data_IF_653574985839
#
_entry.id   IF_653574985839
#
_cell.length_a   1.000
_cell.length_b   1.000
_cell.length_c   1.000
_cell.angle_alpha   90.00
_cell.angle_beta   90.00
_cell.angle_gamma   90.00
#
_symmetry.space_group_name_H-M   'P 1'
#
loop_
_entity.id
_entity.type
_entity.pdbx_description
1 polymer ?
#
# COMPACT_ATOMS: atom_id res chain seq x y z
N UNK A 1 -23.02 -22.16 -31.40
CA UNK A 1 -22.58 -22.40 -29.61
C UNK A 1 -21.14 -22.33 -29.06
N UNK A 2 -20.01 -21.61 -29.94
CA UNK A 2 -18.72 -21.97 -29.55
C UNK A 2 -17.80 -20.32 -29.17
N UNK A 3 -19.04 -19.64 -28.87
CA UNK A 3 -18.25 -17.79 -28.59
C UNK A 3 -18.31 -17.45 -27.31
N UNK A 4 -19.00 -18.89 -26.35
CA UNK A 4 -19.17 -18.29 -24.64
C UNK A 4 -18.18 -19.37 -24.42
N UNK A 5 -17.39 -19.97 -24.62
CA UNK A 5 -16.43 -21.21 -24.28
C UNK A 5 -15.40 -20.25 -23.83
N UNK A 6 -15.02 -19.48 -23.95
CA UNK A 6 -13.93 -18.54 -22.99
C UNK A 6 -14.15 -17.76 -22.21
N UNK A 7 -15.93 -17.48 -21.95
CA UNK A 7 -16.39 -16.78 -20.76
C UNK A 7 -16.38 -17.74 -19.34
N UNK A 8 -16.65 -19.43 -19.85
CA UNK A 8 -16.58 -19.96 -18.39
C UNK A 8 -16.17 -19.55 -16.81
N UNK A 9 -15.12 -18.92 -17.02
CA UNK A 9 -14.45 -18.72 -15.67
C UNK A 9 -14.82 -17.76 -15.17
N UNK A 10 -15.22 -16.34 -15.91
CA UNK A 10 -16.07 -14.91 -15.62
C UNK A 10 -16.93 -15.45 -14.89
N UNK A 11 -17.72 -16.14 -16.01
CA UNK A 11 -19.33 -16.60 -15.86
C UNK A 11 -19.76 -17.27 -14.04
N UNK A 12 -18.68 -18.61 -13.99
CA UNK A 12 -18.52 -19.09 -12.65
C UNK A 12 -17.91 -18.38 -11.38
N UNK A 13 -17.44 -17.08 -11.86
CA UNK A 13 -17.11 -16.10 -10.66
C UNK A 13 -18.04 -15.29 -10.48
N UNK A 14 -19.16 -14.99 -11.57
CA UNK A 14 -19.67 -14.34 -11.31
C UNK A 14 -21.15 -14.62 -10.62
N UNK A 15 -21.09 -16.32 -10.77
CA UNK A 15 -22.83 -16.83 -10.19
C UNK A 15 -21.74 -17.06 -9.03
N UNK A 16 -20.42 -17.52 -8.50
CA UNK A 16 -19.93 -17.58 -7.43
C UNK A 16 -20.16 -16.36 -6.28
N UNK A 17 -19.84 -15.24 -7.25
CA UNK A 17 -20.35 -14.04 -6.54
C UNK A 17 -21.06 -13.79 -5.43
N UNK A 18 -22.60 -13.89 -6.82
CA UNK A 18 -24.24 -13.89 -6.20
C UNK A 18 -24.34 -14.38 -5.10
N UNK A 19 -23.76 -15.22 -5.12
CA UNK A 19 -24.47 -17.24 -4.13
C UNK A 19 -23.32 -16.04 -2.46
N UNK A 20 -22.13 -16.23 -2.99
CA UNK A 20 -21.58 -15.30 -2.03
C UNK A 20 -22.35 -13.89 -1.38
N UNK A 21 -22.90 -13.33 -1.86
CA UNK A 21 -23.25 -12.39 -1.25
C UNK A 21 -24.36 -12.35 -0.77
N UNK A 22 -25.45 -13.27 -1.55
CA UNK A 22 -26.78 -13.92 -0.59
C UNK A 22 -26.22 -14.43 0.59
N UNK A 23 -25.33 -15.26 0.62
CA UNK A 23 -25.01 -15.86 2.13
C UNK A 23 -24.30 -14.98 3.09
N UNK A 24 -23.85 -14.32 2.80
CA UNK A 24 -23.09 -13.26 3.54
C UNK A 24 -24.06 -12.21 4.18
N UNK A 25 -25.76 -12.08 3.58
CA UNK A 25 -26.54 -11.10 3.83
C UNK A 25 -26.06 -9.41 3.93
N UNK A 26 -24.65 -9.18 3.09
CA UNK A 26 -24.00 -7.68 3.38
C UNK A 26 -24.88 -6.92 2.26
N UNK A 27 -25.37 -5.55 2.61
CA UNK A 27 -25.48 -4.62 1.79
C UNK A 27 -24.61 -4.17 0.36
N UNK A 28 -25.90 -4.17 -0.48
CA UNK A 28 -24.82 -3.37 -1.60
C UNK A 28 -24.16 -2.41 -1.46
N UNK A 29 -24.47 -1.08 -0.62
CA UNK A 29 -23.54 0.08 -0.19
C UNK A 29 -22.18 -0.54 0.52
N UNK A 30 -22.24 -1.62 1.06
CA UNK A 30 -20.98 -1.63 1.75
C UNK A 30 -20.10 -2.40 0.56
N UNK A 31 -20.81 -3.50 -0.31
CA UNK A 31 -20.26 -4.08 -1.26
C UNK A 31 -19.66 -2.98 -2.63
N UNK A 32 -20.49 -1.98 -2.91
CA UNK A 32 -19.58 -0.74 -3.73
C UNK A 32 -18.75 -0.05 -2.66
N UNK A 33 -18.84 0.25 -1.36
CA UNK A 33 -17.59 1.00 -0.14
C UNK A 33 -16.26 0.40 -0.48
N UNK A 34 -16.51 -1.12 -0.65
CA UNK A 34 -15.31 -2.13 -0.94
C UNK A 34 -14.48 -2.70 -1.81
N UNK A 35 -15.43 -2.34 -3.40
CA UNK A 35 -15.15 -2.19 -4.40
C UNK A 35 -14.37 -1.05 -4.93
N UNK A 36 -14.73 -0.05 -4.46
CA UNK A 36 -14.21 1.03 -4.35
C UNK A 36 -13.00 1.43 -3.73
N UNK A 37 -12.36 1.15 -2.24
CA UNK A 37 -11.55 1.29 -1.94
C UNK A 37 -10.68 0.26 -2.32
N UNK A 38 -11.08 -0.65 -2.76
CA UNK A 38 -9.83 -1.48 -3.56
C UNK A 38 -9.52 -1.22 -5.43
N UNK A 39 -10.27 -0.56 -5.88
CA UNK A 39 -10.65 -0.43 -6.83
C UNK A 39 -9.47 1.01 -6.89
N UNK A 40 -9.14 1.99 -6.21
CA UNK A 40 -8.34 2.90 -5.63
C UNK A 40 -7.25 2.55 -5.39
N UNK A 41 -6.43 1.49 -4.49
CA UNK A 41 -5.46 0.86 -3.85
C UNK A 41 -4.83 0.19 -4.92
N UNK A 42 -5.94 -0.91 -5.68
CA UNK A 42 -5.09 -1.46 -7.23
C UNK A 42 -4.95 -0.99 -8.15
N UNK A 43 -5.61 0.51 -8.54
CA UNK A 43 -5.08 1.69 -9.71
C UNK A 43 -3.78 2.10 -8.79
N UNK A 44 -3.41 2.20 -8.23
CA UNK A 44 -1.93 2.94 -8.00
C UNK A 44 -1.17 1.70 -8.06
N UNK A 45 -1.26 0.91 -7.43
CA UNK A 45 -0.46 -0.72 -7.31
C UNK A 45 -0.01 -0.75 -9.29
N UNK A 46 -0.86 -0.63 -10.07
CA UNK A 46 -1.33 -0.79 -11.54
C UNK A 46 -0.59 -0.03 -11.98
N UNK A 47 -0.31 1.04 -11.89
CA UNK A 47 0.51 2.11 -12.38
C UNK A 47 1.99 2.33 -11.89
N UNK A 48 2.38 1.96 -10.96
CA UNK A 48 3.80 1.41 -10.36
C UNK A 48 4.25 0.19 -11.18
N UNK A 49 3.74 -0.88 -11.52
CA UNK A 49 3.99 -2.00 -12.23
C UNK A 49 4.13 -1.50 -14.06
N UNK A 50 3.43 -0.81 -14.40
CA UNK A 50 3.75 -0.37 -15.76
C UNK A 50 5.01 0.71 -16.03
N UNK A 51 5.44 1.54 -15.53
CA UNK A 51 6.41 1.90 -15.68
C UNK A 51 7.93 0.91 -16.16
N UNK A 52 7.90 -0.08 -15.12
CA UNK A 52 9.37 -1.03 -15.51
C UNK A 52 8.95 -1.65 -16.37
N UNK A 53 7.58 -1.83 -16.88
CA UNK A 53 7.05 -2.59 -18.29
C UNK A 53 7.51 -1.68 -19.96
N UNK A 54 7.15 -0.63 -19.50
CA UNK A 54 7.76 0.68 -20.67
C UNK A 54 9.03 0.92 -21.13
N UNK A 55 9.53 0.72 -19.35
CA UNK A 55 11.39 0.62 -19.54
C UNK A 55 11.85 -0.41 -20.29
N UNK A 56 11.38 -1.37 -20.67
CA UNK A 56 11.57 -2.54 -21.70
C UNK A 56 12.35 -3.46 -20.36
N UNK A 57 11.52 -3.44 -19.01
CA UNK A 57 12.61 -4.81 -17.85
C UNK A 57 10.90 -5.32 -17.21
N UNK A 58 11.17 -6.36 -16.96
CA UNK A 58 10.43 -7.59 -16.65
C UNK A 58 9.57 -6.88 -15.73
N UNK A 59 8.41 -7.16 -15.08
CA UNK A 59 7.49 -6.65 -13.71
C UNK A 59 8.53 -6.51 -13.17
N UNK A 60 8.29 -5.39 -12.12
CA UNK A 60 9.24 -5.16 -10.75
C UNK A 60 8.56 -5.43 -9.34
N UNK A 61 8.73 -6.21 -8.95
CA UNK A 61 8.56 -6.53 -7.42
C UNK A 61 8.95 -5.68 -6.26
N UNK A 62 9.81 -4.79 -6.52
CA UNK A 62 10.29 -4.29 -5.35
C UNK A 62 9.31 -2.91 -5.46
N UNK A 63 8.06 -2.74 -5.74
CA UNK A 63 7.28 -2.16 -5.13
C UNK A 63 7.14 -1.88 -3.49
N UNK A 64 7.53 -3.02 -3.18
CA UNK A 64 7.64 -3.65 -1.72
C UNK A 64 8.17 -2.65 -0.86
N UNK A 65 9.44 -2.32 -1.98
CA UNK A 65 10.54 -1.19 -1.03
C UNK A 65 9.85 0.31 -0.63
N UNK A 66 9.31 0.24 -1.56
CA UNK A 66 8.30 1.55 -2.25
C UNK A 66 7.66 1.68 -0.87
N UNK A 67 6.85 0.91 -0.81
CA UNK A 67 5.67 0.47 0.47
C UNK A 67 6.45 0.73 1.55
N UNK A 68 7.46 -0.16 2.21
CA UNK A 68 8.33 -0.05 3.43
C UNK A 68 9.02 1.32 3.62
N UNK A 69 9.46 2.21 2.99
CA UNK A 69 9.71 3.49 2.87
C UNK A 69 8.68 4.21 3.58
N UNK A 70 7.23 4.04 2.63
CA UNK A 70 6.55 4.73 3.30
C UNK A 70 5.86 4.19 4.40
N UNK A 71 6.03 3.20 5.14
CA UNK A 71 5.78 2.58 6.27
C UNK A 71 6.54 3.16 7.77
N UNK A 72 7.85 3.06 7.09
CA UNK A 72 8.83 4.03 8.30
C UNK A 72 8.64 5.14 8.35
N UNK A 73 8.03 5.52 7.04
CA UNK A 73 8.19 7.60 7.17
C UNK A 73 7.29 7.64 8.43
N UNK A 74 5.74 6.73 8.61
CA UNK A 74 4.45 6.86 8.70
C UNK A 74 5.01 6.50 10.36
N UNK A 75 5.55 4.57 10.68
CA UNK A 75 6.04 4.41 12.11
C UNK A 75 6.39 5.84 12.93
N UNK A 76 7.80 6.50 12.22
CA UNK A 76 8.58 7.66 12.84
C UNK A 76 7.60 8.55 13.65
N UNK A 77 6.70 9.28 12.48
CA UNK A 77 5.94 10.35 13.04
C UNK A 77 4.90 9.80 13.84
N UNK A 78 4.30 8.72 13.92
CA UNK A 78 3.43 8.01 15.05
C UNK A 78 4.29 7.96 16.55
N UNK A 79 5.31 7.24 16.40
CA UNK A 79 6.15 7.55 17.20
C UNK A 79 6.55 8.66 17.99
N UNK A 80 6.74 9.84 16.88
CA UNK A 80 7.41 11.34 17.37
C UNK A 80 6.20 11.61 18.21
N UNK A 81 4.57 11.25 18.03
CA UNK A 81 2.96 11.68 18.82
C UNK A 81 3.06 12.57 18.12
N UNK A 82 3.16 13.43 16.79
CA UNK A 82 2.43 14.30 15.88
C UNK A 82 1.46 14.05 15.82
N UNK A 83 0.77 15.61 16.14
CA UNK A 83 -1.03 15.40 15.88
C UNK A 83 -1.46 15.98 14.45
N UNK A 84 -2.38 15.47 13.50
CA UNK A 84 -2.66 16.13 12.43
C UNK A 84 -2.20 16.10 11.18
N UNK A 85 -2.03 17.32 10.74
CA UNK A 85 -1.88 17.60 9.40
C UNK A 85 -0.53 17.74 9.17
N UNK A 86 0.42 18.36 10.08
CA UNK A 86 1.38 18.42 9.73
C UNK A 86 2.34 16.99 10.14
N UNK A 87 1.83 15.96 10.60
CA UNK A 87 2.33 14.58 10.81
C UNK A 87 2.28 13.96 9.40
N UNK A 88 1.40 14.14 8.80
CA UNK A 88 0.89 13.91 7.42
C UNK A 88 2.25 13.99 6.41
N UNK A 89 2.44 15.55 6.32
CA UNK A 89 3.81 16.40 5.92
C UNK A 89 4.81 15.86 6.12
N UNK A 90 5.34 15.58 7.32
CA UNK A 90 6.34 15.08 7.86
C UNK A 90 6.35 13.79 7.26
N UNK A 91 5.77 12.90 7.48
CA UNK A 91 5.56 11.35 7.19
C UNK A 91 5.90 11.31 5.68
N UNK A 92 5.47 12.61 4.98
CA UNK A 92 5.20 12.08 3.22
C UNK A 92 6.74 12.45 2.86
N UNK A 93 7.10 13.22 3.39
CA UNK A 93 8.93 14.11 3.18
C UNK A 93 9.60 12.93 3.85
N UNK A 94 9.41 12.37 4.55
CA UNK A 94 10.55 11.40 5.05
C UNK A 94 10.43 10.07 4.00
N UNK A 95 9.04 10.09 3.67
CA UNK A 95 8.65 8.71 2.88
C UNK A 95 9.33 8.84 1.23
N UNK A 96 9.37 10.07 0.76
CA UNK A 96 9.93 10.43 -0.60
C UNK A 96 11.32 10.26 -0.24
N UNK A 97 12.16 11.18 0.51
CA UNK A 97 13.66 11.05 1.33
C UNK A 97 13.90 9.37 1.10
N UNK A 98 13.43 8.36 1.57
CA UNK A 98 13.64 7.04 1.98
C UNK A 98 13.16 6.43 0.51
N UNK A 99 12.16 6.91 -0.47
CA UNK A 99 12.46 5.97 -1.48
C UNK A 99 13.19 6.25 -2.55
N UNK A 100 13.62 7.49 -2.51
CA UNK A 100 14.06 7.82 -3.40
C UNK A 100 15.79 7.06 -3.40
N UNK A 101 16.24 7.18 -1.76
CA UNK A 101 17.14 6.45 -1.85
C UNK A 101 17.38 5.19 -2.02
N UNK A 102 16.22 4.47 -1.39
CA UNK A 102 16.04 2.87 -1.76
C UNK A 102 15.90 2.85 -3.07
N UNK A 103 14.94 3.69 -3.59
CA UNK A 103 14.75 3.19 -5.40
C UNK A 103 16.00 3.24 -6.01
N UNK A 104 16.97 4.52 -5.51
CA UNK A 104 18.55 4.18 -6.13
C UNK A 104 18.83 2.84 -5.77
N UNK A 105 19.18 2.50 -4.64
CA UNK A 105 20.06 1.04 -4.30
C UNK A 105 19.19 0.32 -5.36
N UNK A 106 17.74 -0.15 -4.92
CA UNK A 106 17.53 -1.14 -6.10
C UNK A 106 17.68 -1.15 -7.61
N UNK A 107 17.47 0.43 -7.90
CA UNK A 107 17.37 0.52 -9.61
C UNK A 107 18.99 0.04 -10.19
N UNK A 108 20.29 0.51 -9.14
CA UNK A 108 21.41 -0.09 -9.52
C UNK A 108 21.50 -1.78 -9.51
N UNK A 109 20.72 -2.54 -8.32
CA UNK A 109 21.17 -4.14 -7.96
C UNK A 109 20.31 -4.90 -9.80
N UNK A 110 18.56 -3.77 -10.13
CA UNK A 110 18.24 -4.30 -11.12
C UNK A 110 19.32 -4.46 -12.30
N UNK A 111 19.87 -3.40 -12.14
CA UNK A 111 20.63 -2.85 -13.36
C UNK A 111 22.23 -3.85 -13.89
N UNK A 112 22.57 -4.38 -12.73
CA UNK A 112 23.71 -5.40 -12.35
C UNK A 112 22.61 -7.11 -12.99
N UNK A 113 21.48 -7.24 -12.64
CA UNK A 113 20.59 -8.42 -12.78
C UNK A 113 19.89 -7.99 -14.20
N UNK A 114 20.36 -7.13 -15.02
CA UNK A 114 19.88 -7.43 -16.58
C UNK A 114 19.38 -8.55 -17.22
N UNK A 115 17.96 -8.78 -17.73
CA UNK A 115 17.31 -10.02 -18.25
C UNK A 115 17.52 -11.14 -16.65
N UNK A 116 17.08 -10.64 -15.43
CA UNK A 116 16.63 -11.85 -14.49
C UNK A 116 15.81 -10.63 -13.61
N UNK A 117 15.49 -9.41 -13.89
CA UNK A 117 14.95 -8.30 -13.01
C UNK A 117 13.72 -8.73 -12.39
N UNK A 118 12.92 -9.61 -12.90
CA UNK A 118 11.78 -9.77 -11.85
C UNK A 118 12.51 -10.85 -10.86
N UNK A 119 12.80 -11.84 -11.32
CA UNK A 119 13.35 -12.78 -9.70
C UNK A 119 14.26 -11.68 -9.36
N UNK A 120 15.21 -11.00 -9.42
CA UNK A 120 15.78 -9.73 -8.34
C UNK A 120 15.15 -9.43 -7.50
N UNK A 121 13.98 -8.28 -8.32
CA UNK A 121 12.90 -7.76 -7.75
C UNK A 121 11.95 -8.49 -6.85
N UNK A 122 12.09 -9.88 -7.00
CA UNK A 122 11.09 -10.53 -5.99
C UNK A 122 12.34 -10.93 -4.57
N UNK A 123 13.40 -11.20 -4.69
CA UNK A 123 14.59 -11.64 -3.74
C UNK A 123 14.06 -9.99 -2.98
N UNK A 124 14.51 -8.85 -3.62
CA UNK A 124 14.94 -7.80 -3.37
C UNK A 124 13.81 -7.12 -2.10
N UNK A 125 12.16 -7.48 -2.84
CA UNK A 125 11.29 -7.42 -1.99
C UNK A 125 10.82 -8.48 -0.73
N UNK A 126 11.51 -9.44 -0.65
CA UNK A 126 11.41 -10.78 0.11
C UNK A 126 12.71 -9.88 1.22
N UNK A 127 13.51 -9.77 1.16
CA UNK A 127 14.59 -9.49 1.88
C UNK A 127 14.29 -7.67 2.51
N UNK A 128 13.80 -7.12 1.63
CA UNK A 128 13.58 -5.99 2.32
C UNK A 128 12.25 -5.71 3.56
N UNK A 129 10.95 -6.91 3.24
CA UNK A 129 10.39 -6.98 4.19
C UNK A 129 11.20 -7.72 5.88
N UNK A 130 11.64 -8.55 5.71
CA UNK A 130 12.69 -9.31 6.43
C UNK A 130 13.72 -8.42 7.15
N UNK A 131 14.39 -7.49 6.71
CA UNK A 131 14.84 -6.28 6.99
C UNK A 131 13.37 -5.25 8.11
N UNK A 132 12.74 -5.14 7.40
CA UNK A 132 12.21 -4.13 8.41
C UNK A 132 11.16 -4.95 9.34
N UNK A 133 10.86 -6.12 9.23
CA UNK A 133 10.15 -6.98 10.45
C UNK A 133 11.86 -7.00 11.44
N UNK A 134 12.48 -7.41 11.44
CA UNK A 134 14.00 -7.41 11.74
C UNK A 134 14.01 -6.05 12.70
N UNK A 135 14.05 -4.93 12.03
CA UNK A 135 14.06 -3.56 12.88
C UNK A 135 13.03 -2.93 13.58
N UNK A 136 11.72 -3.82 13.18
CA UNK A 136 10.83 -2.69 13.91
C UNK A 136 10.11 -3.63 14.61
N UNK A 137 10.02 -5.06 14.62
CA UNK A 137 8.99 -6.07 15.59
C UNK A 137 10.20 -6.88 16.27
N UNK A 138 11.73 -6.40 16.31
CA UNK A 138 12.42 -7.21 16.89
C UNK A 138 13.38 -6.10 17.65
N UNK A 139 14.26 -5.38 16.58
CA UNK A 139 14.38 -3.88 17.03
C UNK A 139 14.02 -2.91 18.06
N UNK A 140 12.76 -2.51 17.86
CA UNK A 140 12.19 -1.40 18.80
C UNK A 140 11.61 -2.31 20.25
N UNK A 141 11.91 -1.73 21.00
CA UNK A 141 12.08 -2.00 22.53
C UNK A 141 12.89 -2.94 23.21
N UNK A 142 14.19 -3.12 22.43
CA UNK A 142 14.82 -3.41 22.58
C UNK A 142 16.45 -2.97 22.27
N UNK A 143 16.48 -2.24 21.21
CA UNK A 143 18.15 -1.35 21.00
C UNK A 143 17.26 -0.52 20.48
N UNK A 144 15.97 0.28 19.86
CA UNK A 144 15.91 0.90 19.92
C UNK A 144 14.44 1.77 20.67
N UNK A 145 15.02 2.49 21.89
CA UNK A 145 13.81 3.26 22.77
C UNK A 145 12.40 4.23 22.21
N UNK A 146 11.37 3.29 21.84
CA UNK A 146 10.56 4.33 21.53
C UNK A 146 9.66 5.48 22.09
N UNK A 147 9.69 6.94 21.17
CA UNK A 147 9.29 7.89 22.05
C UNK A 147 7.76 7.72 22.50
N UNK A 148 7.46 6.71 21.58
CA UNK A 148 5.77 6.54 22.24
C UNK A 148 5.67 5.12 22.65
N UNK A 149 5.61 4.68 23.97
CA UNK A 149 5.26 3.33 24.56
C UNK A 149 3.89 2.32 23.99
N UNK A 150 3.13 3.55 23.38
CA UNK A 150 1.51 2.65 22.81
C UNK A 150 2.17 2.07 21.38
N UNK A 151 3.14 2.48 21.18
CA UNK A 151 3.65 1.75 19.49
C UNK A 151 3.91 0.75 19.98
N UNK A 152 4.78 -0.01 20.93
CA UNK A 152 5.30 -1.37 21.08
C UNK A 152 4.00 -2.14 21.73
N UNK A 153 4.03 -3.66 21.03
CA UNK A 153 2.84 -4.65 21.69
C UNK A 153 3.30 -4.83 22.84
N UNK A 154 1.49 -5.44 24.05
CA UNK A 154 1.84 -5.37 25.42
C UNK A 154 3.28 -5.86 25.90
N UNK A 155 3.96 -6.65 25.22
CA UNK A 155 5.09 -7.12 25.36
C UNK A 155 6.46 -6.18 26.06
N UNK A 156 6.40 -5.14 25.19
CA UNK A 156 7.47 -4.20 25.46
C UNK A 156 7.90 -4.29 24.16
N UNK A 157 8.50 -5.24 23.28
CA UNK A 157 9.18 -5.40 22.54
C UNK A 157 8.16 -5.55 20.80
N UNK A 158 8.91 -5.03 20.05
CA UNK A 158 8.08 -4.97 18.92
C UNK A 158 6.62 -3.98 18.69
N UNK A 159 7.08 -3.34 17.03
CA UNK A 159 5.82 -2.05 17.05
C UNK A 159 4.49 -3.06 16.73
N UNK A 160 3.54 -2.79 16.85
CA UNK A 160 1.85 -3.07 16.73
C UNK A 160 1.47 -3.38 15.29
N UNK A 161 0.91 -4.74 14.31
CA UNK A 161 0.93 -4.65 13.59
C UNK A 161 -0.19 -3.68 13.27
N UNK A 162 -1.05 -3.21 14.16
CA UNK A 162 -1.83 -2.63 13.93
C UNK A 162 -1.73 -0.63 14.46
N UNK A 163 -1.24 0.17 13.81
CA UNK A 163 -0.95 1.20 14.33
C UNK A 163 -2.18 2.13 13.98
N UNK A 164 -2.84 2.98 15.18
CA UNK A 164 -3.75 3.81 15.34
C UNK A 164 -3.57 4.78 14.57
N UNK A 165 -4.44 5.21 13.33
CA UNK A 165 -3.90 6.27 12.46
C UNK A 165 -5.30 7.01 12.26
N UNK A 166 -6.40 7.03 13.29
CA UNK A 166 -7.24 7.81 13.52
C UNK A 166 -7.22 9.27 13.41
N UNK A 167 -6.24 9.48 13.58
CA UNK A 167 -5.89 11.16 13.52
C UNK A 167 -5.43 11.42 12.26
N UNK A 168 -4.93 10.79 11.26
CA UNK A 168 -4.97 10.89 10.02
C UNK A 168 -5.75 10.97 9.15
N UNK A 169 -7.30 9.79 9.60
CA UNK A 169 -8.47 9.33 8.93
C UNK A 169 -9.67 10.74 8.68
N UNK A 170 -9.41 11.90 9.42
CA UNK A 170 -9.93 12.68 9.76
C UNK A 170 -9.73 13.96 8.58
N UNK A 171 -8.56 14.25 8.85
CA UNK A 171 -7.84 15.11 7.71
C UNK A 171 -8.14 14.71 6.34
N UNK A 172 -8.22 13.21 5.82
CA UNK A 172 -8.41 13.21 4.73
C UNK A 172 -10.29 13.15 4.58
N UNK A 173 -11.48 12.94 5.58
CA UNK A 173 -12.83 12.98 5.86
C UNK A 173 -13.47 14.55 5.53
N UNK A 174 -12.60 15.17 5.63
CA UNK A 174 -13.10 16.63 4.96
C UNK A 174 -12.67 17.19 3.68
N UNK A 175 -11.50 16.82 3.50
CA UNK A 175 -11.12 17.48 1.65
C UNK A 175 -12.09 16.21 0.70
N UNK A 176 -12.86 17.06 0.09
CA UNK A 176 -13.45 16.87 -1.21
C UNK A 176 -14.53 15.45 -0.75
N UNK A 177 -15.72 15.20 0.25
CA UNK A 177 -15.59 14.06 0.87
C UNK A 177 -17.02 13.51 -0.70
N UNK A 178 -16.56 12.15 -1.12
CA UNK A 178 -17.88 11.75 -1.71
C UNK A 178 -18.29 10.46 -1.35
N UNK A 179 -19.68 10.38 -0.94
CA UNK A 179 -20.26 9.40 -0.55
C UNK A 179 -20.35 8.03 -1.41
N UNK A 180 -19.58 6.87 -1.49
CA UNK A 180 -20.10 5.80 -2.72
C UNK A 180 -20.08 4.38 -1.70
N UNK A 181 -21.32 3.95 -1.29
CA UNK A 181 -22.10 3.27 -0.56
C UNK A 181 -21.89 3.62 0.97
N UNK A 182 -21.44 2.90 1.33
CA UNK A 182 -21.48 2.86 3.23
C UNK A 182 -19.91 3.56 3.70
N UNK A 183 -19.31 3.98 2.37
CA UNK A 183 -18.01 4.45 2.41
C UNK A 183 -17.90 5.82 1.88
N UNK A 184 -17.46 6.84 3.37
CA UNK A 184 -17.25 8.63 3.06
C UNK A 184 -15.75 8.41 2.65
N UNK A 185 -15.60 8.53 1.31
CA UNK A 185 -14.03 8.54 0.78
C UNK A 185 -13.43 9.90 0.53
N UNK A 186 -12.35 10.19 0.28
CA UNK A 186 -12.03 11.14 -0.17
C UNK A 186 -11.74 11.53 -1.76
N UNK A 187 -12.02 12.47 -2.65
CA UNK A 187 -11.87 12.44 -4.16
C UNK A 187 -9.97 12.18 -4.56
N UNK A 188 -9.06 12.70 -3.08
CA UNK A 188 -7.77 12.96 -3.21
C UNK A 188 -6.79 12.14 -4.11
N UNK A 189 -7.05 10.52 -3.61
CA UNK A 189 -6.67 9.78 -4.18
C UNK A 189 -7.12 9.29 -5.29
N UNK A 190 -7.89 9.54 -5.95
CA UNK A 190 -8.63 9.47 -7.37
C UNK A 190 -7.77 10.32 -8.31
N UNK A 191 -7.93 11.44 -7.45
CA UNK A 191 -7.28 12.98 -8.79
C UNK A 191 -5.72 12.57 -8.99
N UNK A 192 -5.12 12.02 -7.65
CA UNK A 192 -3.53 11.79 -7.72
C UNK A 192 -3.84 10.60 -8.62
N UNK A 193 -4.41 9.75 -8.47
CA UNK A 193 -4.08 8.21 -9.66
C UNK A 193 -4.51 8.72 -10.96
N UNK A 194 -5.54 9.81 -11.28
CA UNK A 194 -5.64 10.28 -12.57
C UNK A 194 -4.42 10.85 -13.22
N UNK A 195 -3.90 11.87 -12.07
CA UNK A 195 -2.44 12.75 -12.62
C UNK A 195 -1.38 11.74 -13.08
N UNK A 196 -1.16 10.64 -12.32
CA UNK A 196 -0.15 10.16 -12.56
C UNK A 196 -0.57 9.11 -13.59
N UNK A 197 -1.47 8.65 -14.03
CA UNK A 197 -2.22 8.14 -14.92
C UNK A 197 -1.92 8.91 -16.27
N UNK A 198 -2.33 10.51 -16.42
CA UNK A 198 -1.26 11.04 -17.20
C UNK A 198 0.04 11.17 -17.33
N UNK A 199 0.62 11.27 -16.48
CA UNK A 199 2.00 11.18 -16.78
C UNK A 199 3.20 10.15 -17.17
N UNK A 200 2.48 8.53 -16.84
CA UNK A 200 3.02 7.44 -17.53
C UNK A 200 2.12 7.36 -18.79
#
# INVERSE_FOLDING_TARGET
MNKYKSFYVPFFFLILSIFGILAANVSMDFILGQLYSRFVRNAIFLLALIIPIISGMGINFAITIGAIAAQIGLVIVIDMGLPGGSALLLSTVISIGLAIIFGNIVGVLLNKAKGKEMIASIVIGFLGTNLYQLIFMVGYGTVITPFNEDILLTRGIGVKSMLDCGNFKTLFAEIMPIKIGDTTGSLLPIIVVCILAFIV
#
